data_IF_494857016859
#
_entry.id   IF_494857016859
#
_cell.length_a   1.000
_cell.length_b   1.000
_cell.length_c   1.000
_cell.angle_alpha   90.00
_cell.angle_beta   90.00
_cell.angle_gamma   90.00
#
_symmetry.space_group_name_H-M   'P 1'
#
loop_
_entity.id
_entity.type
_entity.pdbx_description
1 polymer ?
#
# COMPACT_ATOMS: atom_id res chain seq x y z
N UNK A 1 14.12 -8.62 -20.48
CA UNK A 1 14.19 -8.80 -18.57
C UNK A 1 13.21 -7.96 -18.51
N UNK A 2 12.16 -8.36 -16.89
CA UNK A 2 11.32 -7.52 -16.32
C UNK A 2 11.72 -7.20 -15.36
N UNK A 3 11.44 -5.65 -14.93
CA UNK A 3 12.01 -5.12 -13.48
C UNK A 3 11.04 -4.72 -12.80
N UNK A 4 10.99 -4.10 -11.45
CA UNK A 4 10.11 -3.86 -11.03
C UNK A 4 10.15 -2.59 -10.60
N UNK A 5 9.09 -1.66 -10.86
CA UNK A 5 9.16 -0.18 -10.44
C UNK A 5 8.04 -0.13 -9.74
N UNK A 6 8.60 0.98 -8.52
CA UNK A 6 7.30 1.29 -7.17
C UNK A 6 7.42 2.55 -6.88
N UNK A 7 6.70 3.34 -6.72
CA UNK A 7 6.23 4.58 -5.39
C UNK A 7 5.34 4.08 -4.56
N UNK A 8 5.61 5.37 -3.76
CA UNK A 8 4.60 5.79 -2.08
C UNK A 8 4.14 6.98 -2.56
N UNK A 9 2.90 6.84 -2.32
CA UNK A 9 1.82 8.43 -2.48
C UNK A 9 0.98 8.58 -0.27
N UNK A 10 1.14 9.38 -0.49
CA UNK A 10 0.46 10.10 1.00
C UNK A 10 -0.78 9.43 0.85
N UNK A 11 -1.67 10.03 -0.57
CA UNK A 11 -3.36 9.40 -0.37
C UNK A 11 -3.28 8.24 -1.62
N UNK A 12 -4.43 7.42 -1.36
CA UNK A 12 -5.05 6.54 -2.12
C UNK A 12 -5.49 7.08 -3.58
N UNK A 13 -6.02 8.10 -3.59
CA UNK A 13 -6.41 9.08 -4.61
C UNK A 13 -5.43 9.47 -5.79
N UNK A 14 -3.90 9.73 -5.50
CA UNK A 14 -3.07 9.75 -5.96
C UNK A 14 -2.33 8.18 -6.46
N UNK A 15 -2.24 7.56 -5.45
CA UNK A 15 -1.99 6.13 -5.96
C UNK A 15 -2.79 5.59 -7.42
N UNK A 16 -3.86 6.00 -7.22
CA UNK A 16 -4.88 5.88 -8.48
C UNK A 16 -4.90 6.14 -9.70
N UNK A 17 -4.46 7.56 -9.60
CA UNK A 17 -4.33 8.10 -11.02
C UNK A 17 -3.40 7.81 -11.07
N UNK A 18 -1.90 7.16 -10.61
CA UNK A 18 -0.49 6.61 -10.87
C UNK A 18 -1.02 5.25 -11.72
N UNK A 19 -1.56 4.72 -10.97
CA UNK A 19 -2.17 3.27 -11.89
C UNK A 19 -2.45 3.56 -13.22
N UNK A 20 -3.64 4.88 -13.22
CA UNK A 20 -4.57 4.46 -14.14
C UNK A 20 -3.49 5.52 -15.51
N UNK A 21 -2.84 5.87 -15.24
CA UNK A 21 -1.94 6.28 -16.25
C UNK A 21 -0.60 5.49 -16.74
N UNK A 22 -0.15 4.34 -15.38
CA UNK A 22 0.22 3.10 -16.37
C UNK A 22 -0.49 2.35 -17.01
N UNK A 23 -1.95 1.97 -16.88
CA UNK A 23 -2.72 1.51 -17.71
C UNK A 23 -2.72 2.05 -18.94
N UNK A 24 -2.92 3.15 -19.18
CA UNK A 24 -3.25 3.86 -20.11
C UNK A 24 -1.62 3.59 -21.06
N UNK A 25 -0.61 3.98 -20.72
CA UNK A 25 0.43 3.84 -20.93
C UNK A 25 0.83 2.52 -21.74
N UNK A 26 0.17 1.56 -21.25
CA UNK A 26 0.12 0.52 -21.98
C UNK A 26 0.09 -0.96 -21.16
N UNK A 27 0.56 -0.65 -19.87
CA UNK A 27 0.87 -1.79 -18.27
C UNK A 27 -0.45 -2.54 -18.31
N UNK A 28 -0.29 -3.82 -18.22
CA UNK A 28 -1.19 -4.85 -17.90
C UNK A 28 -0.96 -4.76 -16.61
N UNK A 29 -2.50 -4.79 -16.01
CA UNK A 29 -3.35 -4.45 -14.97
C UNK A 29 -2.63 -5.32 -14.25
N UNK A 30 -2.45 -7.13 -14.59
CA UNK A 30 -1.81 -8.29 -13.69
C UNK A 30 -0.67 -7.73 -13.60
N UNK A 31 -0.26 -6.82 -13.89
CA UNK A 31 1.46 -6.42 -13.86
C UNK A 31 1.74 -5.46 -12.49
N UNK A 32 0.21 -4.86 -12.55
CA UNK A 32 0.00 -3.58 -11.49
C UNK A 32 -0.61 -4.12 -10.21
N UNK A 33 0.00 -3.47 -9.09
CA UNK A 33 -0.33 -3.65 -7.61
C UNK A 33 -0.24 -2.56 -6.62
N UNK A 34 -1.53 -2.58 -6.22
CA UNK A 34 -1.37 -1.66 -5.12
C UNK A 34 -1.83 -1.71 -3.54
N UNK A 35 -1.04 -1.31 -2.47
CA UNK A 35 -1.58 -1.61 -0.70
C UNK A 35 -1.71 -0.27 -0.48
N UNK A 36 -2.38 -0.24 -0.02
CA UNK A 36 -3.14 0.90 0.49
C UNK A 36 -3.12 1.14 2.33
N UNK A 37 -2.46 1.47 3.34
CA UNK A 37 -2.96 2.01 4.59
C UNK A 37 -4.69 2.26 4.99
N UNK A 38 -5.22 1.25 5.68
CA UNK A 38 -6.81 1.56 5.78
C UNK A 38 -6.99 1.51 7.18
N UNK A 39 -6.23 2.23 8.13
CA UNK A 39 -6.09 2.46 9.37
C UNK A 39 -6.85 3.07 10.27
N UNK A 40 -7.66 4.09 9.49
CA UNK A 40 -8.58 4.88 9.48
C UNK A 40 -9.89 4.70 8.47
N UNK A 41 -9.98 3.68 8.02
CA UNK A 41 -10.93 2.90 8.00
C UNK A 41 -12.32 3.77 6.49
N UNK A 42 -11.26 4.23 5.54
CA UNK A 42 -11.59 4.73 4.41
C UNK A 42 -12.56 3.84 3.20
N UNK A 43 -12.13 2.64 3.27
CA UNK A 43 -12.60 1.52 2.49
C UNK A 43 -13.72 0.41 2.75
N UNK A 44 -13.91 0.57 3.86
CA UNK A 44 -14.63 -0.32 4.79
C UNK A 44 -15.96 0.85 4.40
N UNK A 45 -16.44 1.07 4.53
CA UNK A 45 -17.45 2.25 4.20
C UNK A 45 -18.32 2.37 5.58
N UNK A 46 -18.52 1.43 6.51
CA UNK A 46 -18.56 1.28 7.74
C UNK A 46 -17.79 2.73 8.92
N UNK A 47 -18.01 3.60 8.74
CA UNK A 47 -18.20 4.60 9.32
C UNK A 47 -19.05 4.41 10.77
N UNK A 48 -18.51 4.24 11.89
CA UNK A 48 -19.18 4.19 13.39
C UNK A 48 -20.35 5.63 12.83
N UNK A 49 -21.42 5.15 12.92
CA UNK A 49 -22.38 6.64 12.06
C UNK A 49 -23.51 6.95 13.33
N UNK A 50 -23.05 6.54 14.47
CA UNK A 50 -23.72 6.65 15.98
C UNK A 50 -22.87 7.77 16.50
N UNK A 51 -21.79 7.56 16.51
CA UNK A 51 -20.83 7.96 17.40
C UNK A 51 -20.58 7.69 18.79
N UNK A 52 -20.91 6.77 19.21
CA UNK A 52 -21.20 5.93 20.40
C UNK A 52 -20.25 5.56 21.35
N UNK A 53 -18.99 5.52 20.47
CA UNK A 53 -17.81 5.13 20.95
C UNK A 53 -17.42 3.81 21.05
N UNK A 54 -18.24 2.56 20.69
CA UNK A 54 -18.11 1.62 20.42
C UNK A 54 -17.09 0.67 19.12
N UNK A 55 -16.21 -0.24 19.44
CA UNK A 55 -15.56 -0.45 18.60
C UNK A 55 -16.09 -1.70 18.25
N UNK A 56 -16.55 -1.47 16.72
CA UNK A 56 -17.45 -2.74 15.84
C UNK A 56 -16.22 -3.02 15.07
N UNK A 57 -14.93 -3.05 15.29
CA UNK A 57 -13.97 -3.46 14.66
C UNK A 57 -13.79 -5.33 15.24
N UNK A 58 -14.97 -5.84 15.94
CA UNK A 58 -14.21 -6.93 16.40
C UNK A 58 -14.90 -8.06 15.75
N UNK A 59 -15.93 -7.57 14.52
CA UNK A 59 -16.61 -8.75 13.79
C UNK A 59 -15.90 -8.79 12.26
N UNK A 60 -15.12 -8.16 12.13
CA UNK A 60 -14.34 -8.25 10.80
C UNK A 60 -13.45 -9.47 10.77
N UNK A 61 -12.90 -10.33 11.94
CA UNK A 61 -11.69 -11.09 12.17
C UNK A 61 -11.65 -12.06 11.64
N UNK A 62 -13.02 -12.44 10.99
CA UNK A 62 -13.32 -14.08 10.60
C UNK A 62 -13.71 -14.09 8.76
N UNK A 63 -13.76 -12.84 8.07
CA UNK A 63 -13.97 -13.13 6.74
C UNK A 63 -12.90 -12.07 6.06
N UNK A 64 -12.31 -13.10 5.45
CA UNK A 64 -10.91 -12.91 4.70
C UNK A 64 -11.06 -12.81 3.31
N UNK A 65 -12.28 -12.99 2.78
CA UNK A 65 -12.99 -12.75 1.58
C UNK A 65 -14.66 -11.60 1.57
N UNK A 66 -14.35 -10.51 1.02
CA UNK A 66 -15.53 -9.84 0.37
C UNK A 66 -15.97 -8.44 0.87
N UNK A 67 -15.03 -7.92 0.37
CA UNK A 67 -15.63 -6.32 0.17
C UNK A 67 -14.79 -6.12 -1.29
N UNK A 68 -15.66 -6.84 -2.17
CA UNK A 68 -14.76 -6.06 -3.93
C UNK A 68 -15.90 -5.81 -4.83
N UNK A 69 -16.33 -4.67 -4.53
CA UNK A 69 -17.33 -3.53 -5.30
C UNK A 69 -17.84 -2.22 -4.13
N UNK A 70 -17.41 -1.19 -4.47
CA UNK A 70 -17.37 -0.19 -4.16
C UNK A 70 -17.32 0.79 -4.39
N UNK A 71 -17.63 1.43 -5.14
CA UNK A 71 -17.00 3.12 -5.96
C UNK A 71 -15.95 3.01 -7.29
N UNK A 72 -16.44 2.74 -7.94
CA UNK A 72 -16.12 2.74 -9.48
C UNK A 72 -16.00 4.20 -9.76
N UNK A 73 -14.94 4.64 -10.66
CA UNK A 73 -14.49 5.64 -11.31
C UNK A 73 -13.29 5.33 -12.37
N UNK A 74 -14.22 5.39 -13.67
CA UNK A 74 -13.60 5.33 -15.24
C UNK A 74 -12.56 4.65 -15.72
N UNK A 75 -11.40 3.71 -15.18
CA UNK A 75 -10.89 2.53 -15.38
C UNK A 75 -10.70 1.68 -14.18
N UNK A 76 -10.97 0.34 -14.65
CA UNK A 76 -10.55 -1.01 -13.90
C UNK A 76 -10.03 -0.87 -12.40
N UNK A 77 -10.38 -0.55 -11.31
CA UNK A 77 -9.54 -0.71 -9.90
C UNK A 77 -9.73 -2.20 -9.71
N UNK A 78 -9.03 -2.80 -9.68
CA UNK A 78 -8.27 -4.09 -9.61
C UNK A 78 -9.72 -5.29 -9.31
N UNK A 79 -9.53 -5.86 -10.28
CA UNK A 79 -10.96 -7.45 -10.21
C UNK A 79 -10.96 -7.78 -8.92
N UNK A 80 -10.15 -7.73 -7.53
CA UNK A 80 -10.11 -8.41 -6.35
C UNK A 80 -9.46 -7.35 -5.47
N UNK A 81 -9.31 -5.95 -5.36
CA UNK A 81 -9.43 -5.52 -3.98
C UNK A 81 -9.86 -6.17 -3.00
N UNK A 82 -8.73 -6.23 -1.90
CA UNK A 82 -9.14 -6.90 -0.60
C UNK A 82 -8.51 -6.22 0.74
N UNK A 83 -9.58 -6.47 1.62
CA UNK A 83 -9.32 -5.58 2.61
C UNK A 83 -8.34 -6.88 3.43
N UNK A 84 -7.03 -6.70 3.84
CA UNK A 84 -6.28 -7.95 5.02
C UNK A 84 -5.49 -7.13 6.21
N UNK A 85 -5.27 -8.05 6.77
CA UNK A 85 -4.72 -7.32 8.06
C UNK A 85 -3.45 -8.25 8.31
N UNK A 86 -2.34 -7.11 7.60
CA UNK A 86 -0.89 -7.52 7.44
C UNK A 86 -0.35 -7.19 8.91
N UNK A 87 0.46 -7.97 9.61
CA UNK A 87 1.53 -7.85 11.03
C UNK A 87 2.47 -6.69 10.63
N UNK A 88 2.42 -6.02 11.70
CA UNK A 88 3.23 -4.37 11.67
C UNK A 88 2.73 -3.23 10.59
N UNK A 89 1.67 -3.42 9.96
CA UNK A 89 0.78 -2.62 9.20
C UNK A 89 -0.18 -2.23 9.97
N UNK A 90 -1.06 -3.60 10.03
CA UNK A 90 -2.44 -3.64 10.15
C UNK A 90 -3.75 -3.91 9.23
N UNK A 91 -4.68 -2.98 9.16
CA UNK A 91 -5.30 -3.04 7.96
C UNK A 91 -5.04 -2.17 6.82
N UNK A 92 -4.85 -3.67 5.90
CA UNK A 92 -4.65 -2.39 4.62
C UNK A 92 -5.49 -3.10 3.60
N UNK A 93 -5.93 -2.12 2.56
CA UNK A 93 -6.27 -2.69 1.15
C UNK A 93 -5.19 -2.70 0.14
N UNK A 94 -5.38 -4.03 -0.58
CA UNK A 94 -4.41 -4.56 -1.82
C UNK A 94 -5.12 -4.99 -2.76
N UNK A 95 -4.23 -5.03 -4.03
CA UNK A 95 -4.72 -5.25 -5.24
C UNK A 95 -3.63 -5.73 -6.37
N UNK A 96 -3.73 -6.96 -7.04
CA UNK A 96 -2.81 -6.75 -7.92
C UNK A 96 -1.77 -8.22 -7.32
N UNK A 97 -0.61 -8.35 -7.91
CA UNK A 97 -0.16 -9.84 -7.91
C UNK A 97 0.86 -9.49 -6.93
N UNK A 98 0.63 -8.75 -5.92
CA UNK A 98 1.78 -8.35 -4.41
C UNK A 98 0.05 -8.72 -2.99
N UNK A 99 -1.26 -8.57 -3.65
CA UNK A 99 -1.87 -8.92 -2.60
C UNK A 99 -2.14 -10.21 -2.71
N UNK A 100 -2.02 -10.76 -3.56
CA UNK A 100 -1.90 -12.21 -3.53
C UNK A 100 -1.00 -13.53 -2.38
N UNK A 101 0.41 -12.42 -2.58
CA UNK A 101 1.30 -12.70 -2.14
C UNK A 101 1.64 -12.46 -0.41
N UNK A 102 0.74 -11.50 -0.20
CA UNK A 102 0.23 -10.96 1.07
C UNK A 102 -0.78 -12.61 1.94
N UNK A 103 -1.40 -12.95 0.96
CA UNK A 103 -2.66 -13.52 1.52
C UNK A 103 -1.83 -15.17 2.01
N UNK A 104 -0.85 -15.44 0.50
CA UNK A 104 0.47 -16.22 0.95
C UNK A 104 1.07 -16.72 2.19
N UNK A 105 1.46 -15.67 2.68
CA UNK A 105 2.17 -14.84 3.86
C UNK A 105 1.72 -15.51 5.02
N UNK A 106 0.10 -15.41 5.34
CA UNK A 106 -0.92 -15.48 6.38
C UNK A 106 -0.88 -17.26 6.66
N UNK A 107 -0.41 -17.85 5.38
CA UNK A 107 -0.13 -19.47 5.50
C UNK A 107 1.15 -20.04 5.74
N UNK A 108 1.92 -19.19 5.85
CA UNK A 108 3.50 -19.71 6.59
C UNK A 108 4.62 -19.54 5.42
N UNK A 109 4.17 -19.58 3.89
CA UNK A 109 5.19 -19.71 2.92
C UNK A 109 5.90 -18.66 2.80
N UNK A 110 5.99 -17.20 3.66
CA UNK A 110 6.63 -15.96 3.48
C UNK A 110 7.42 -15.79 4.94
N UNK A 111 8.80 -16.51 4.89
CA UNK A 111 9.10 -15.55 5.97
C UNK A 111 9.98 -14.36 6.11
N UNK A 112 9.34 -13.45 5.56
CA UNK A 112 9.72 -12.05 5.51
C UNK A 112 9.02 -11.08 5.46
N UNK A 113 7.50 -11.18 5.41
CA UNK A 113 6.29 -10.07 5.58
C UNK A 113 6.61 -9.05 4.24
N UNK A 114 5.92 -8.10 4.30
CA UNK A 114 6.20 -7.23 2.71
C UNK A 114 7.17 -6.74 2.65
N UNK A 115 8.15 -6.77 3.51
CA UNK A 115 9.74 -6.66 2.77
C UNK A 115 10.41 -7.59 2.06
N UNK A 116 9.92 -8.80 2.44
CA UNK A 116 10.34 -10.09 1.89
C UNK A 116 9.41 -9.99 0.72
N UNK A 117 7.87 -9.97 0.54
CA UNK A 117 7.28 -9.46 -0.40
C UNK A 117 7.80 -8.57 -1.82
N UNK A 118 8.20 -7.34 -0.89
CA UNK A 118 8.27 -6.24 -2.22
C UNK A 118 10.55 -6.74 -2.55
N UNK A 119 10.86 -7.41 -1.53
CA UNK A 119 12.32 -7.66 -2.17
C UNK A 119 12.10 -8.97 -3.27
N UNK A 120 11.34 -9.87 -2.88
CA UNK A 120 11.14 -10.95 -3.96
C UNK A 120 10.02 -10.37 -5.37
N UNK A 121 9.92 -9.33 -5.21
CA UNK A 121 9.22 -8.73 -6.40
C UNK A 121 10.48 -8.03 -7.13
N UNK A 122 11.45 -7.64 -6.72
CA UNK A 122 12.64 -7.13 -7.30
C UNK A 122 12.80 -5.87 -6.81
N UNK A 123 12.07 -4.89 -5.85
CA UNK A 123 12.71 -4.03 -5.33
C UNK A 123 13.73 -3.60 -3.90
N UNK A 124 14.59 -2.98 -4.15
CA UNK A 124 16.13 -2.93 -3.70
C UNK A 124 15.66 -3.37 -1.81
N UNK A 125 16.80 -4.28 -1.53
CA UNK A 125 16.80 -4.52 0.43
C UNK A 125 17.36 -3.01 1.35
N UNK A 126 17.49 -1.92 0.37
CA UNK A 126 17.27 -0.26 0.77
C UNK A 126 15.78 0.06 0.47
N UNK A 127 15.25 -0.03 -0.43
CA UNK A 127 13.81 0.83 -0.82
C UNK A 127 12.86 -0.29 0.42
N UNK A 128 12.82 -1.55 0.28
CA UNK A 128 11.88 -2.37 0.74
C UNK A 128 10.87 -1.73 2.32
N UNK A 129 12.28 -1.68 3.46
CA UNK A 129 11.86 -1.35 4.31
C UNK A 129 11.52 0.39 4.64
N UNK A 130 11.43 1.33 3.44
CA UNK A 130 11.18 2.28 3.56
C UNK A 130 9.44 2.59 3.09
N UNK A 131 9.29 1.62 1.77
CA UNK A 131 8.11 1.46 1.50
C UNK A 131 7.71 0.93 2.61
N UNK A 132 7.56 -0.13 2.84
CA UNK A 132 6.48 -1.27 4.27
C UNK A 132 6.39 0.12 5.42
N UNK A 133 7.25 0.67 5.62
CA UNK A 133 7.47 2.01 6.71
C UNK A 133 6.39 2.88 6.17
N UNK A 134 6.08 3.14 4.98
CA UNK A 134 5.59 4.38 4.09
C UNK A 134 4.15 3.96 4.45
N UNK A 135 4.03 2.70 3.95
CA UNK A 135 2.58 1.96 3.74
C UNK A 135 1.90 2.48 5.40
N UNK A 136 2.93 1.68 6.42
CA UNK A 136 2.39 1.21 7.82
C UNK A 136 2.10 2.55 8.79
N UNK A 137 2.90 4.09 7.93
CA UNK A 137 2.34 5.08 8.40
C UNK A 137 1.39 6.02 7.94
N UNK A 138 0.77 5.36 6.85
CA UNK A 138 -0.99 5.86 6.38
C UNK A 138 -0.34 5.79 4.35
N UNK A 139 0.55 5.53 4.34
CA UNK A 139 0.74 5.66 2.56
C UNK A 139 0.32 4.61 1.92
N UNK A 140 -0.13 4.68 0.80
CA UNK A 140 0.03 3.92 -0.56
C UNK A 140 1.21 3.45 -1.19
N UNK A 141 1.23 2.35 -1.56
CA UNK A 141 2.23 1.63 -2.67
C UNK A 141 1.55 1.64 -3.67
N UNK A 142 1.99 1.72 -5.35
CA UNK A 142 1.88 1.48 -6.39
C UNK A 142 3.40 0.46 -6.27
N UNK A 143 3.32 -0.66 -7.05
CA UNK A 143 4.53 -1.27 -8.07
C UNK A 143 3.60 -1.88 -9.06
N UNK A 144 4.85 -2.09 -10.35
CA UNK A 144 4.98 -2.16 -12.02
C UNK A 144 5.65 -3.31 -12.27
N UNK A 145 5.48 -4.36 -12.62
CA UNK A 145 6.61 -5.38 -13.59
C UNK A 145 6.31 -4.74 -14.88
N UNK A 146 7.68 -4.16 -15.82
CA UNK A 146 7.66 -3.48 -16.71
C UNK A 146 9.14 -4.26 -17.52
N UNK A 147 8.98 -4.12 -19.07
CA UNK A 147 10.38 -4.22 -19.57
C UNK A 147 10.79 -3.27 -19.21
N UNK A 148 12.75 -3.89 -19.24
CA UNK A 148 13.40 -2.97 -18.44
C UNK A 148 13.78 -1.58 -19.39
N UNK A 149 13.83 -1.84 -20.54
CA UNK A 149 13.76 -1.11 -21.88
C UNK A 149 12.15 0.01 -21.99
N UNK A 150 11.76 -0.03 -21.05
CA UNK A 150 10.49 0.46 -20.54
C UNK A 150 10.63 1.35 -19.26
N UNK A 151 11.45 1.03 -18.77
CA UNK A 151 11.95 1.42 -17.29
C UNK A 151 11.65 3.29 -17.03
N UNK A 152 12.72 3.73 -17.70
CA UNK A 152 12.29 5.12 -17.63
C UNK A 152 11.41 5.92 -18.21
N UNK A 153 10.70 5.39 -18.79
CA UNK A 153 9.62 5.82 -19.78
C UNK A 153 8.25 5.49 -18.34
N UNK A 154 8.50 4.49 -18.09
CA UNK A 154 7.08 4.17 -16.98
C UNK A 154 7.22 4.89 -15.74
N UNK A 155 8.97 4.80 -15.29
CA UNK A 155 8.83 5.40 -14.03
C UNK A 155 8.73 6.95 -13.99
N UNK A 156 8.67 7.96 -14.74
CA UNK A 156 8.32 9.00 -15.07
C UNK A 156 6.52 9.01 -14.89
N UNK A 157 6.17 8.34 -15.13
CA UNK A 157 4.78 8.14 -14.90
C UNK A 157 4.39 8.18 -13.71
N UNK A 158 5.11 7.27 -12.81
CA UNK A 158 5.00 7.39 -11.34
C UNK A 158 4.97 8.03 -10.45
N UNK A 159 5.98 9.17 -11.22
CA UNK A 159 6.59 10.36 -10.34
C UNK A 159 5.97 11.14 -9.71
N UNK A 160 4.58 11.90 -10.80
CA UNK A 160 3.91 12.89 -10.12
C UNK A 160 2.97 12.70 -8.82
N UNK A 161 2.86 13.39 -7.92
CA UNK A 161 2.34 13.05 -6.53
C UNK A 161 3.10 11.82 -5.68
N UNK A 162 3.95 11.50 -6.24
CA UNK A 162 4.99 10.59 -5.45
C UNK A 162 5.81 11.30 -4.21
N UNK A 163 5.77 10.53 -3.21
CA UNK A 163 6.55 10.65 -1.84
C UNK A 163 8.12 10.53 -2.34
N UNK A 164 8.74 11.64 -2.23
CA UNK A 164 10.47 11.12 -2.08
C UNK A 164 10.70 10.31 -0.83
N UNK A 165 11.12 9.24 -1.30
CA UNK A 165 11.45 8.49 0.19
C UNK A 165 12.83 8.74 0.63
N UNK A 166 13.36 9.66 0.13
CA UNK A 166 15.28 9.67 0.85
C UNK A 166 14.62 11.11 2.19
N UNK A 167 14.21 12.00 1.36
CA UNK A 167 13.37 12.83 2.70
C UNK A 167 12.45 12.44 3.37
N UNK A 168 11.50 11.85 2.96
CA UNK A 168 10.99 10.96 3.96
C UNK A 168 11.25 10.17 5.05
N UNK A 169 12.66 9.39 4.81
CA UNK A 169 12.62 8.67 5.83
C UNK A 169 13.58 9.10 6.88
N UNK A 170 14.46 9.55 5.99
CA UNK A 170 15.55 11.15 6.70
C UNK A 170 14.36 11.90 7.70
N UNK A 171 13.29 12.28 7.35
CA UNK A 171 12.24 12.91 8.80
C UNK A 171 11.82 11.88 9.19
N UNK A 172 11.54 10.66 9.40
CA UNK A 172 11.41 9.85 10.02
C UNK A 172 12.08 9.38 10.94
N UNK A 173 13.38 9.46 10.54
CA UNK A 173 15.05 9.25 11.09
C UNK A 173 15.21 9.94 12.24
N UNK A 174 14.87 11.56 11.97
CA UNK A 174 14.90 12.79 13.32
C UNK A 174 13.92 12.70 14.29
N UNK A 175 12.74 11.98 13.86
CA UNK A 175 11.80 11.09 14.84
C UNK A 175 12.02 9.32 15.84
N UNK A 176 13.32 9.09 15.35
CA UNK A 176 13.91 8.01 16.22
C UNK A 176 13.84 7.19 15.19
N UNK A 177 13.50 6.64 13.94
CA UNK A 177 12.53 5.76 13.43
C UNK A 177 14.39 5.21 12.55
N UNK A 178 14.66 3.62 13.31
CA UNK A 178 15.98 3.49 12.92
C UNK A 178 15.74 1.88 11.98
N UNK A 179 14.64 1.49 11.35
CA UNK A 179 13.95 0.58 10.63
C UNK A 179 12.78 0.30 10.29
N UNK A 180 12.45 -0.60 9.52
CA UNK A 180 10.92 -1.11 9.61
C UNK A 180 10.93 -2.98 10.65
N UNK A 181 10.22 -2.57 11.32
CA UNK A 181 9.66 -4.03 12.35
C UNK A 181 8.30 -4.02 12.62
N UNK A 182 8.67 -5.39 11.58
CA UNK A 182 7.09 -6.34 11.58
C UNK A 182 6.25 -6.66 13.14
N UNK A 183 7.54 -6.39 13.94
CA UNK A 183 6.40 -7.18 15.52
C UNK A 183 6.21 -5.20 16.40
N UNK A 184 6.71 -4.34 15.52
CA UNK A 184 5.94 -2.90 16.19
C UNK A 184 4.43 -3.04 15.63
N UNK A 185 3.72 -2.43 16.65
CA UNK A 185 2.09 -2.07 16.72
C UNK A 185 1.93 -1.24 15.56
N UNK A 186 0.99 -1.68 14.38
CA UNK A 186 0.28 -1.12 13.43
C UNK A 186 -0.25 0.60 14.06
N UNK A 187 0.04 1.65 12.98
CA UNK A 187 -0.59 2.75 13.25
C UNK A 187 -1.81 2.99 13.67
N UNK A 188 -2.07 3.47 14.69
CA UNK A 188 -3.85 3.63 14.58
C UNK A 188 -4.58 4.64 13.64
N UNK A 189 -5.54 5.32 13.77
CA UNK A 189 -6.37 5.96 12.69
C UNK A 189 -6.00 7.52 12.96
N UNK A 190 -5.85 8.04 14.08
CA UNK A 190 -5.61 9.40 14.86
C UNK A 190 -3.96 9.32 14.24
N UNK A 191 -2.91 8.45 14.51
CA UNK A 191 -1.38 8.40 13.56
C UNK A 191 -1.51 8.57 12.33
N UNK A 192 -1.93 7.60 11.79
CA UNK A 192 -1.86 7.87 10.15
C UNK A 192 -2.94 9.09 9.41
N UNK A 193 -3.30 9.79 10.32
CA UNK A 193 -4.20 11.33 10.09
C UNK A 193 -3.06 12.30 10.38
N UNK A 194 -2.50 11.97 11.29
CA UNK A 194 -1.63 13.07 11.80
C UNK A 194 -0.40 13.23 10.51
N UNK A 195 0.31 11.91 10.34
CA UNK A 195 0.97 11.79 9.33
C UNK A 195 0.62 12.24 7.93
N UNK A 196 -0.53 12.23 7.49
CA UNK A 196 -1.20 12.48 6.19
C UNK A 196 -1.28 13.89 6.20
N UNK A 197 -1.54 14.00 7.62
CA UNK A 197 -1.67 15.88 7.60
C UNK A 197 -0.59 16.92 7.53
N UNK A 198 0.43 16.05 7.97
CA UNK A 198 1.99 16.33 8.08
C UNK A 198 2.74 16.63 6.69
N UNK A 199 2.39 15.56 6.02
CA UNK A 199 3.09 15.70 4.22
C UNK A 199 2.29 15.88 3.42
N UNK A 200 0.56 15.82 3.39
CA UNK A 200 -0.07 15.71 2.30
C UNK A 200 -0.67 16.91 2.10
N UNK A 201 0.56 17.76 1.34
CA UNK A 201 0.24 18.90 0.79
C UNK A 201 0.04 19.19 -0.74
#
# INVERSE_FOLDING_TARGET
>A
MTVTISRLYDSYADAQQAVTALEAAGVQHSNISIVANNSDGWFDGKKDRDGDGVDDRAEAAGTGAGIGAGLGGAAGLLAGLGLLAIPGLGPVVAAGWLAATSVGAAAGAATGGIVGALTEAGVSKEDAPLYAEGVRRGGTLVSAKVADADRTRLDGILNPSSVNLQDRSAAWQKTGWTGYDPASKPYGADEVRKERTLYGG
#
